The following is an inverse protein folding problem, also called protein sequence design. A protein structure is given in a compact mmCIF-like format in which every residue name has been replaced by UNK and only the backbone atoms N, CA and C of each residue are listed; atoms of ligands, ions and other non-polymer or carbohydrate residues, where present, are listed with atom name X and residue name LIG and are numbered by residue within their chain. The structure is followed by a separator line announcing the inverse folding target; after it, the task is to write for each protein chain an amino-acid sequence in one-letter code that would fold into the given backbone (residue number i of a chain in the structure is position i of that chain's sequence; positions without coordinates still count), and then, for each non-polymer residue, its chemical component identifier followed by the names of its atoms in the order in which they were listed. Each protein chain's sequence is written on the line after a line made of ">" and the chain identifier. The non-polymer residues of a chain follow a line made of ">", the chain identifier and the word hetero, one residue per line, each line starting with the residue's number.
data_IF_091667687217
#
_entry.id   IF_091667687217
#
_cell.length_a   1.000
_cell.length_b   1.000
_cell.length_c   1.000
_cell.angle_alpha   90.00
_cell.angle_beta   90.00
_cell.angle_gamma   90.00
#
_symmetry.space_group_name_H-M   'P 1'
#
loop_
_entity.id
_entity.type
_entity.pdbx_description
1 polymer ?
#
# COMPACT_ATOMS: atom_id res chain seq x y z
N UNK A 1 21.23 -5.33 44.47
CA UNK A 1 21.22 -4.09 44.54
C UNK A 1 19.95 -3.13 43.48
N UNK A 2 19.25 -2.63 45.04
CA UNK A 2 18.43 -2.37 44.82
C UNK A 2 18.48 -0.63 44.13
N UNK A 3 17.72 0.15 42.99
CA UNK A 3 18.03 1.61 42.58
C UNK A 3 16.49 2.10 42.75
N UNK A 4 15.54 2.31 44.00
CA UNK A 4 14.27 2.86 43.61
C UNK A 4 14.88 4.79 43.21
N UNK A 5 13.90 5.10 42.27
CA UNK A 5 13.67 6.58 42.11
C UNK A 5 12.70 6.64 41.67
N UNK A 6 11.66 7.62 42.41
CA UNK A 6 10.94 8.00 42.53
C UNK A 6 10.78 9.73 41.96
N UNK A 7 10.75 10.17 41.41
CA UNK A 7 10.70 11.41 40.68
C UNK A 7 9.17 12.09 40.62
N UNK A 8 8.52 12.58 41.75
CA UNK A 8 7.30 13.43 41.30
C UNK A 8 7.68 15.13 40.91
N UNK A 9 6.87 15.08 39.51
CA UNK A 9 7.09 16.57 39.41
C UNK A 9 5.48 17.05 39.29
N UNK A 10 5.15 17.98 40.25
CA UNK A 10 4.05 18.88 40.53
C UNK A 10 4.11 20.03 39.19
N UNK A 11 2.86 20.18 38.60
CA UNK A 11 3.05 21.62 38.11
C UNK A 11 1.94 22.17 38.15
N UNK A 12 1.75 23.24 39.33
CA UNK A 12 0.81 24.02 39.56
C UNK A 12 0.03 24.81 38.50
N UNK A 13 -1.31 24.95 38.55
CA UNK A 13 -2.23 25.54 37.76
C UNK A 13 -2.29 27.15 38.52
N UNK A 14 -2.16 28.18 37.53
CA UNK A 14 -3.03 29.56 37.01
C UNK A 14 -2.86 30.01 36.42
N UNK A 15 -4.03 30.06 35.83
CA UNK A 15 -5.17 31.21 36.12
C UNK A 15 -4.72 32.78 35.36
N UNK A 16 -6.47 32.54 34.92
CA UNK A 16 -7.55 33.78 34.48
C UNK A 16 -6.75 34.72 33.67
N UNK A 17 -7.01 35.71 32.95
CA UNK A 17 -8.32 36.41 32.91
C UNK A 17 -8.85 37.05 31.27
N UNK A 18 -10.05 37.05 30.89
CA UNK A 18 -10.64 37.22 29.90
C UNK A 18 -10.53 39.27 29.95
N UNK A 19 -9.96 39.61 28.57
CA UNK A 19 -10.54 41.03 27.65
C UNK A 19 -11.08 40.99 26.56
N UNK A 20 -12.71 40.96 25.90
CA UNK A 20 -13.34 41.34 24.76
C UNK A 20 -12.97 42.58 24.63
N UNK A 21 -12.70 42.57 23.19
CA UNK A 21 -13.53 44.20 22.40
C UNK A 21 -13.28 44.17 21.09
N UNK A 22 -14.54 44.42 20.83
CA UNK A 22 -15.07 44.41 19.35
C UNK A 22 -14.59 46.06 19.14
N UNK A 23 -13.98 45.78 17.60
CA UNK A 23 -14.09 46.98 16.98
C UNK A 23 -14.11 46.90 15.68
N UNK A 24 -14.92 47.22 15.12
CA UNK A 24 -15.54 47.79 13.19
C UNK A 24 -14.68 48.46 13.17
N UNK A 25 -14.07 48.18 11.78
CA UNK A 25 -13.16 49.11 11.21
C UNK A 25 -13.20 49.15 9.42
N UNK A 26 -14.08 49.67 8.99
CA UNK A 26 -14.39 49.60 7.47
C UNK A 26 -13.28 50.14 6.95
N UNK A 27 -12.83 49.63 6.04
CA UNK A 27 -12.07 49.99 4.67
C UNK A 27 -11.01 49.18 4.16
N UNK A 28 -10.68 49.40 2.84
CA UNK A 28 -10.91 49.09 1.57
C UNK A 28 -10.73 47.85 0.87
N UNK A 29 -11.39 47.19 0.13
CA UNK A 29 -10.99 46.01 -0.96
C UNK A 29 -9.30 45.90 -1.13
N UNK A 30 -8.46 45.01 -0.89
CA UNK A 30 -7.77 44.09 -1.34
C UNK A 30 -8.09 42.85 -2.03
N UNK A 31 -8.01 42.87 -3.08
CA UNK A 31 -7.59 41.50 -3.64
C UNK A 31 -7.00 40.15 -3.46
N UNK A 32 -7.54 39.11 -2.43
CA UNK A 32 -6.67 38.39 -2.52
C UNK A 32 -7.12 37.46 -3.67
N UNK A 33 -6.13 36.40 -3.98
CA UNK A 33 -5.78 35.77 -5.19
C UNK A 33 -6.40 34.42 -4.30
N UNK A 34 -7.53 34.36 -5.03
CA UNK A 34 -8.09 32.81 -5.04
C UNK A 34 -7.76 31.64 -4.52
N UNK A 35 -6.97 30.90 -3.53
CA UNK A 35 -7.22 29.80 -3.35
C UNK A 35 -7.99 29.27 -3.90
N UNK A 36 -7.34 28.41 -5.57
CA UNK A 36 -8.20 27.43 -6.20
C UNK A 36 -8.47 26.38 -5.17
N UNK A 37 -9.32 25.78 -4.52
CA UNK A 37 -9.45 24.27 -3.75
C UNK A 37 -9.79 23.65 -4.96
N UNK A 38 -8.76 22.95 -5.29
CA UNK A 38 -8.94 21.92 -6.21
C UNK A 38 -9.95 20.69 -5.59
N UNK A 39 -11.10 21.38 -5.80
CA UNK A 39 -12.13 20.18 -5.82
C UNK A 39 -11.76 18.82 -5.98
N UNK A 40 -11.64 17.90 -4.74
CA UNK A 40 -11.43 16.52 -4.73
C UNK A 40 -12.42 15.65 -5.50
N UNK A 41 -12.38 15.54 -6.96
CA UNK A 41 -13.57 15.02 -7.38
C UNK A 41 -13.38 13.68 -6.92
N UNK A 42 -14.52 12.88 -6.59
CA UNK A 42 -14.39 11.57 -6.30
C UNK A 42 -13.98 10.81 -7.38
N UNK A 43 -13.02 9.92 -7.58
CA UNK A 43 -12.94 8.87 -8.43
C UNK A 43 -13.73 7.68 -8.31
N UNK A 44 -14.27 8.03 -9.56
CA UNK A 44 -15.68 7.10 -9.50
C UNK A 44 -14.69 5.25 -9.91
N UNK A 45 -15.24 4.89 -8.58
CA UNK A 45 -14.26 3.68 -8.55
C UNK A 45 -15.08 2.90 -9.79
N UNK A 46 -14.72 2.09 -10.72
CA UNK A 46 -15.11 1.12 -11.69
C UNK A 46 -14.79 -0.24 -11.01
N UNK A 47 -15.80 -1.02 -10.80
CA UNK A 47 -15.89 -2.25 -10.26
C UNK A 47 -16.01 -3.02 -11.87
N UNK A 48 -14.82 -4.09 -11.92
CA UNK A 48 -14.91 -4.60 -13.03
C UNK A 48 -13.79 -6.06 -12.48
N UNK A 49 -14.16 -6.88 -13.32
CA UNK A 49 -13.20 -8.29 -12.75
C UNK A 49 -11.91 -7.56 -14.12
N UNK A 50 -10.61 -7.85 -13.95
CA UNK A 50 -10.00 -7.74 -14.21
C UNK A 50 -8.92 -9.57 -14.87
N UNK A 51 -9.48 -8.80 -16.30
CA UNK A 51 -8.94 -9.87 -17.12
C UNK A 51 -7.87 -9.93 -17.51
N UNK A 52 -6.73 -10.79 -17.70
CA UNK A 52 -5.72 -10.63 -18.49
C UNK A 52 -5.07 -11.79 -19.24
N UNK A 53 -5.37 -11.81 -20.79
CA UNK A 53 -5.04 -12.76 -21.14
C UNK A 53 -3.68 -13.94 -20.97
N UNK A 54 -3.28 -15.06 -20.48
CA UNK A 54 -2.07 -16.01 -20.03
C UNK A 54 -1.04 -15.38 -21.00
N UNK A 55 -1.31 -15.44 -22.54
CA UNK A 55 -0.14 -14.92 -23.35
C UNK A 55 0.31 -13.38 -23.53
N UNK A 56 -0.26 -12.55 -22.78
CA UNK A 56 0.11 -11.46 -22.44
C UNK A 56 1.47 -11.08 -22.16
N UNK A 57 2.38 -10.26 -22.63
CA UNK A 57 3.69 -10.37 -23.18
C UNK A 57 4.21 -8.63 -23.37
N UNK A 58 3.89 -8.32 -21.86
CA UNK A 58 3.90 -6.63 -22.12
C UNK A 58 5.43 -6.42 -22.82
N UNK A 59 6.39 -6.75 -22.58
CA UNK A 59 7.67 -6.29 -23.20
C UNK A 59 7.70 -6.22 -24.62
N UNK A 60 7.12 -7.07 -25.07
CA UNK A 60 6.72 -7.30 -26.93
C UNK A 60 5.85 -6.28 -27.45
N UNK A 61 4.90 -5.46 -26.50
CA UNK A 61 4.03 -4.48 -27.04
C UNK A 61 4.35 -3.26 -27.68
N UNK A 62 4.44 -2.94 -28.17
CA UNK A 62 4.28 -1.33 -28.96
C UNK A 62 4.28 -0.38 -27.82
N UNK A 63 4.77 0.63 -28.05
CA UNK A 63 4.73 2.24 -26.64
C UNK A 63 3.13 2.24 -26.71
N UNK A 64 2.64 2.73 -28.07
CA UNK A 64 1.07 2.51 -27.84
C UNK A 64 0.22 1.52 -27.59
N UNK A 65 0.62 0.46 -27.61
CA UNK A 65 -0.38 -1.03 -27.30
C UNK A 65 0.23 -0.85 -25.56
N UNK A 66 1.12 -0.74 -25.32
CA UNK A 66 1.92 -0.66 -23.99
C UNK A 66 0.65 0.24 -22.67
N UNK A 67 0.72 1.50 -23.38
CA UNK A 67 0.29 2.64 -22.69
C UNK A 67 -1.08 2.51 -23.16
N UNK A 68 -1.77 1.81 -23.84
CA UNK A 68 -3.33 1.52 -24.18
C UNK A 68 -3.99 0.47 -23.25
N UNK A 69 -3.21 -0.49 -23.12
CA UNK A 69 -3.53 -1.59 -22.14
C UNK A 69 -3.01 -1.05 -20.35
N UNK A 70 -2.01 -0.63 -20.15
CA UNK A 70 -1.77 0.41 -18.69
C UNK A 70 -3.48 1.03 -18.12
N UNK A 71 -3.46 1.91 -19.16
CA UNK A 71 -4.85 2.63 -19.52
C UNK A 71 -6.31 1.92 -19.00
N UNK A 72 -6.01 0.78 -19.35
CA UNK A 72 -7.25 0.06 -19.06
C UNK A 72 -7.32 -0.65 -18.06
N UNK A 73 -6.27 -1.39 -17.67
CA UNK A 73 -6.05 -1.80 -16.43
C UNK A 73 -5.97 -0.67 -15.38
N UNK A 74 -5.78 0.65 -15.29
CA UNK A 74 -5.76 1.82 -14.27
C UNK A 74 -7.26 2.12 -14.18
N UNK A 75 -7.83 1.99 -15.10
CA UNK A 75 -9.62 2.23 -15.00
C UNK A 75 -10.18 1.40 -13.66
N UNK A 76 -10.00 -0.09 -13.73
CA UNK A 76 -10.56 -0.96 -12.55
C UNK A 76 -9.87 -0.77 -11.40
N UNK A 77 -10.34 -0.45 -10.33
CA UNK A 77 -10.11 -0.26 -9.20
C UNK A 77 -10.26 -0.84 -8.10
N UNK A 78 -11.75 -1.82 -8.26
CA UNK A 78 -11.95 -2.62 -7.55
C UNK A 78 -12.80 -3.85 -8.10
N UNK A 79 -12.74 -5.00 -7.43
CA UNK A 79 -13.57 -6.34 -8.44
C UNK A 79 -13.86 -7.33 -7.26
N UNK A 80 -15.42 -6.95 -7.46
CA UNK A 80 -16.07 -7.65 -6.45
C UNK A 80 -16.68 -9.46 -7.37
N UNK A 81 -16.18 -9.68 -8.16
CA UNK A 81 -16.39 -10.84 -8.49
C UNK A 81 -15.67 -11.98 -7.87
N UNK A 82 -16.38 -13.40 -7.85
CA UNK A 82 -16.18 -14.25 -6.93
C UNK A 82 -14.92 -14.92 -6.83
N UNK A 83 -14.10 -15.73 -6.31
CA UNK A 83 -13.29 -17.30 -6.75
C UNK A 83 -12.20 -16.85 -6.93
N UNK A 84 -11.71 -15.44 -6.42
CA UNK A 84 -10.17 -14.46 -6.56
C UNK A 84 -9.84 -15.26 -5.21
N UNK A 85 -8.38 -15.78 -5.58
CA UNK A 85 -7.65 -16.02 -4.31
C UNK A 85 -5.88 -15.88 -4.88
N UNK A 86 -5.60 -14.75 -3.90
CA UNK A 86 -4.23 -14.25 -4.46
C UNK A 86 -3.10 -15.55 -5.14
N UNK A 87 -3.53 -16.28 -3.93
CA UNK A 87 -2.02 -17.70 -4.03
C UNK A 87 -2.15 -19.14 -5.38
N UNK A 88 -3.77 -17.85 -6.09
CA UNK A 88 -3.63 -18.84 -7.44
C UNK A 88 -2.65 -18.47 -8.40
N UNK A 89 -2.40 -17.24 -8.07
CA UNK A 89 -1.25 -16.51 -8.84
C UNK A 89 0.12 -17.54 -9.25
N UNK A 90 0.11 -17.28 -10.49
CA UNK A 90 1.90 -18.08 -10.77
C UNK A 90 2.84 -17.36 -10.56
N UNK A 91 3.12 -16.14 -10.33
CA UNK A 91 4.19 -15.28 -9.22
C UNK A 91 4.32 -15.16 -8.24
N UNK A 92 3.06 -15.39 -7.52
CA UNK A 92 3.04 -15.30 -5.88
C UNK A 92 3.02 -16.90 -5.24
N UNK A 93 3.60 -16.25 -4.21
CA UNK A 93 4.04 -17.59 -3.05
C UNK A 93 3.35 -17.02 -1.48
N UNK A 94 2.33 -17.84 -1.27
CA UNK A 94 1.83 -17.26 -0.01
C UNK A 94 2.78 -18.18 1.26
N UNK A 95 3.01 -17.11 2.10
CA UNK A 95 3.07 -16.93 3.16
C UNK A 95 2.35 -18.02 4.16
N UNK A 96 2.41 -19.41 4.45
CA UNK A 96 1.22 -20.02 4.88
C UNK A 96 1.62 -20.28 6.91
N UNK A 97 2.82 -19.81 7.30
CA UNK A 97 3.03 -20.02 8.81
C UNK A 97 3.87 -18.39 9.50
N UNK A 98 4.09 -18.06 10.75
CA UNK A 98 4.43 -17.64 10.82
C UNK A 98 6.07 -18.18 11.13
N UNK A 99 6.52 -18.64 10.52
CA UNK A 99 8.08 -19.52 10.79
C UNK A 99 8.13 -19.04 9.60
N UNK A 100 7.44 -19.51 8.38
CA UNK A 100 7.57 -19.23 7.00
C UNK A 100 7.63 -17.30 6.52
N UNK A 101 7.10 -16.57 7.41
CA UNK A 101 7.26 -15.27 7.51
C UNK A 101 8.85 -14.80 8.10
N UNK A 102 8.67 -14.93 9.51
CA UNK A 102 9.90 -15.13 10.03
C UNK A 102 11.07 -15.59 9.08
N UNK A 103 11.23 -16.58 8.17
CA UNK A 103 12.93 -16.93 7.88
C UNK A 103 12.32 -16.46 6.41
N UNK A 104 11.38 -15.87 5.61
CA UNK A 104 11.20 -14.79 4.41
C UNK A 104 12.04 -13.57 5.70
N UNK A 105 11.43 -13.07 6.10
CA UNK A 105 12.41 -11.78 6.53
C UNK A 105 14.03 -11.95 6.63
N UNK A 106 14.29 -13.18 7.17
CA UNK A 106 15.26 -13.07 7.42
C UNK A 106 16.10 -13.35 6.07
N UNK A 107 15.77 -14.06 4.97
CA UNK A 107 15.97 -14.01 3.63
C UNK A 107 16.44 -12.55 3.07
N UNK A 108 16.14 -11.69 3.71
CA UNK A 108 16.14 -10.34 2.72
C UNK A 108 17.32 -9.54 2.95
N UNK A 109 17.88 -10.34 4.32
CA UNK A 109 19.49 -9.78 4.51
C UNK A 109 20.02 -10.47 2.99
N UNK A 110 20.23 -11.37 2.20
CA UNK A 110 20.88 -12.01 1.01
C UNK A 110 20.47 -10.59 -0.37
N UNK A 111 18.97 -10.53 -0.52
CA UNK A 111 18.64 -9.97 -1.13
C UNK A 111 17.41 -9.30 -1.20
N UNK A 112 16.66 -8.27 -1.85
CA UNK A 112 15.44 -7.56 -1.78
C UNK A 112 14.23 -9.15 -1.81
N UNK A 113 13.06 -8.25 -1.35
CA UNK A 113 11.68 -9.46 -1.54
C UNK A 113 10.48 -8.80 -1.94
N UNK A 114 9.99 -9.04 -2.75
CA UNK A 114 8.21 -8.08 -2.32
C UNK A 114 7.58 -9.08 -1.82
N UNK A 115 6.98 -8.47 -0.48
CA UNK A 115 5.98 -8.64 0.65
C UNK A 115 4.42 -8.22 -0.11
N UNK A 116 3.34 -9.11 -0.26
CA UNK A 116 2.36 -8.27 -0.76
C UNK A 116 1.15 -8.41 0.98
N UNK A 117 0.73 -7.22 1.13
CA UNK A 117 -0.43 -8.10 2.35
C UNK A 117 -1.44 -7.87 1.38
N UNK A 118 -2.71 -8.91 1.85
CA UNK A 118 -4.20 -8.52 0.99
C UNK A 118 -4.96 -9.74 1.94
N UNK A 119 -5.70 -9.98 1.58
CA UNK A 119 -6.85 -11.25 1.65
C UNK A 119 -7.93 -11.41 0.71
N UNK A 120 -8.11 -12.96 0.35
CA UNK A 120 -8.83 -12.93 -0.10
C UNK A 120 -10.20 -12.30 -0.71
N UNK A 121 -10.99 -11.70 -0.23
CA UNK A 121 -12.50 -11.54 -0.02
C UNK A 121 -12.21 -9.84 -0.36
N UNK A 122 -10.81 -9.36 -0.20
CA UNK A 122 -10.84 -7.60 -0.49
C UNK A 122 -10.78 -7.49 -1.93
N UNK A 123 -12.08 -6.44 -2.30
CA UNK A 123 -12.26 -6.59 -4.17
C UNK A 123 -11.40 -5.31 -4.52
N UNK A 124 -10.26 -4.74 -3.59
CA UNK A 124 -9.24 -4.02 -4.27
C UNK A 124 -8.21 -4.89 -4.48
N UNK A 125 -8.03 -6.12 -3.66
CA UNK A 125 -6.91 -7.23 -3.82
C UNK A 125 -7.20 -7.91 -5.12
N UNK A 126 -8.63 -7.89 -5.32
CA UNK A 126 -8.86 -8.92 -6.36
C UNK A 126 -7.99 -7.95 -7.78
N UNK A 127 -8.66 -6.51 -7.70
CA UNK A 127 -8.45 -5.83 -8.91
C UNK A 127 -6.59 -5.75 -8.93
N UNK A 128 -6.13 -5.40 -7.96
CA UNK A 128 -4.58 -5.17 -7.80
C UNK A 128 -3.91 -6.23 -8.12
N UNK A 129 -4.25 -8.09 -7.51
CA UNK A 129 -3.45 -8.69 -7.97
C UNK A 129 -2.98 -9.44 -8.93
N UNK A 130 -4.27 -9.50 -9.85
CA UNK A 130 -3.55 -10.00 -11.43
C UNK A 130 -2.42 -8.73 -12.17
N UNK A 131 -2.59 -7.30 -11.61
CA UNK A 131 -1.65 -6.38 -12.06
C UNK A 131 -0.35 -6.48 -12.00
N UNK A 132 0.09 -6.65 -10.32
CA UNK A 132 0.96 -7.05 -9.97
C UNK A 132 1.72 -8.33 -10.28
N UNK A 133 0.84 -9.42 -10.59
CA UNK A 133 0.99 -10.93 -10.62
C UNK A 133 2.10 -10.69 -11.52
N UNK A 134 1.31 -9.93 -13.40
CA UNK A 134 1.61 -9.98 -15.02
C UNK A 134 2.88 -9.35 -14.74
N UNK A 135 3.23 -8.17 -14.20
CA UNK A 135 4.39 -7.30 -14.07
C UNK A 135 5.58 -8.45 -13.09
N UNK A 136 5.26 -9.14 -12.44
CA UNK A 136 6.06 -10.05 -11.97
C UNK A 136 6.37 -11.19 -12.48
N UNK A 137 5.62 -11.68 -13.16
CA UNK A 137 5.61 -12.61 -14.30
C UNK A 137 6.58 -12.19 -15.29
N UNK A 138 7.11 -11.33 -16.06
CA UNK A 138 7.10 -10.61 -17.21
C UNK A 138 9.16 -10.58 -16.50
N UNK A 139 9.19 -10.24 -15.21
CA UNK A 139 10.34 -10.10 -14.77
C UNK A 139 11.25 -11.20 -13.87
N UNK A 140 10.64 -12.59 -13.62
CA UNK A 140 10.44 -13.84 -13.04
C UNK A 140 10.88 -13.32 -11.79
N UNK A 141 9.88 -12.54 -11.12
CA UNK A 141 9.83 -11.90 -9.71
C UNK A 141 9.04 -12.50 -9.12
N UNK A 142 9.27 -13.00 -7.80
CA UNK A 142 8.58 -14.02 -6.68
C UNK A 142 7.72 -12.69 -5.81
N UNK A 143 6.31 -12.61 -5.75
CA UNK A 143 5.68 -12.32 -4.77
C UNK A 143 5.32 -13.08 -3.64
N UNK A 144 5.76 -12.51 -2.31
CA UNK A 144 5.41 -13.18 -1.11
C UNK A 144 4.07 -13.44 -0.51
N UNK A 145 3.16 -13.78 -0.97
CA UNK A 145 1.58 -12.88 -0.31
C UNK A 145 1.50 -13.35 1.19
N UNK A 146 1.03 -12.51 1.90
CA UNK A 146 0.62 -12.40 3.54
C UNK A 146 -0.91 -11.70 3.73
N UNK A 147 -1.64 -13.39 3.84
CA UNK A 147 -2.83 -12.86 4.01
C UNK A 147 -3.31 -12.51 5.40
N UNK A 148 -3.11 -11.27 5.65
CA UNK A 148 -3.52 -10.64 6.85
C UNK A 148 -5.34 -11.04 7.46
N UNK A 149 -5.74 -11.94 7.12
CA UNK A 149 -6.75 -12.56 7.79
C UNK A 149 -6.59 -14.10 7.72
N UNK A 150 -5.86 -14.71 7.33
CA UNK A 150 -5.34 -15.96 8.04
C UNK A 150 -4.31 -15.90 9.22
N UNK A 151 -3.36 -14.64 9.25
CA UNK A 151 -2.79 -14.63 9.79
C UNK A 151 -2.97 -13.84 11.22
N UNK A 152 -4.24 -13.33 11.05
CA UNK A 152 -4.26 -12.44 12.28
C UNK A 152 -4.45 -12.64 13.76
N UNK A 153 -4.38 -13.85 14.10
CA UNK A 153 -4.24 -15.03 15.29
C UNK A 153 -2.63 -15.19 15.49
N UNK A 154 -1.78 -15.23 14.46
CA UNK A 154 -0.09 -15.39 14.62
C UNK A 154 -0.06 -14.19 16.17
N UNK A 155 1.09 -14.89 16.70
CA UNK A 155 1.87 -14.40 17.57
C UNK A 155 2.69 -13.11 17.73
N UNK A 156 3.22 -13.09 16.25
CA UNK A 156 3.69 -11.67 15.78
C UNK A 156 3.29 -10.45 14.87
N UNK A 157 1.54 -11.33 14.30
CA UNK A 157 0.87 -10.11 13.85
C UNK A 157 0.92 -8.81 13.85
N UNK A 158 0.66 -8.03 14.67
CA UNK A 158 0.60 -6.84 15.57
C UNK A 158 1.95 -6.44 15.05
N UNK A 159 3.15 -7.06 16.02
CA UNK A 159 4.72 -6.60 15.39
C UNK A 159 5.19 -5.97 13.98
N UNK A 160 4.55 -7.37 12.84
CA UNK A 160 4.07 -7.95 11.59
C UNK A 160 3.66 -6.17 11.07
N UNK A 161 2.55 -5.80 11.11
CA UNK A 161 1.67 -4.91 10.54
C UNK A 161 2.41 -3.22 11.18
N UNK A 162 2.97 -3.81 12.38
CA UNK A 162 4.08 -2.20 12.72
C UNK A 162 4.57 -1.62 11.99
N UNK A 163 5.56 -2.91 11.41
CA UNK A 163 6.76 -2.48 10.37
C UNK A 163 6.06 -1.99 8.79
N UNK A 164 5.28 -2.88 9.12
CA UNK A 164 4.80 -2.01 7.13
C UNK A 164 4.29 -0.57 7.76
N UNK A 165 3.15 -0.27 8.76
CA UNK A 165 3.02 1.23 9.08
C UNK A 165 1.45 1.59 8.37
N UNK A 166 0.90 -0.19 7.84
CA UNK A 166 -0.16 0.28 6.67
C UNK A 166 -1.51 -0.60 7.91
N UNK A 167 -2.39 0.03 7.22
CA UNK A 167 -3.96 -0.15 7.95
C UNK A 167 -5.08 0.04 6.84
N UNK A 168 -4.33 -0.14 5.70
CA UNK A 168 -5.51 -0.58 4.66
C UNK A 168 -4.31 -1.82 3.92
N UNK A 169 -5.20 -2.12 3.37
CA UNK A 169 -5.01 -3.72 2.18
C UNK A 169 -5.58 -3.20 0.82
N UNK A 170 -4.92 -3.58 -0.57
CA UNK A 170 -3.81 -3.78 -1.04
C UNK A 170 -2.60 -3.07 -0.81
N UNK A 171 -1.07 -3.59 0.05
CA UNK A 171 -0.17 -2.97 -0.29
C UNK A 171 0.92 -4.20 -0.50
N UNK A 172 1.64 -3.41 -1.28
CA UNK A 172 3.05 -4.63 -1.63
C UNK A 172 4.42 -3.75 -1.31
N UNK A 173 5.16 -4.04 -0.31
CA UNK A 173 6.60 -3.75 -0.32
C UNK A 173 7.94 -4.41 -1.13
N UNK A 174 8.73 -3.57 -1.37
CA UNK A 174 10.54 -4.52 -1.01
C UNK A 174 11.02 -4.29 0.03
N UNK A 175 11.26 -5.53 0.47
CA UNK A 175 11.93 -5.50 1.92
C UNK A 175 13.31 -6.14 1.57
N UNK A 176 14.08 -5.19 2.14
CA UNK A 176 15.83 -5.69 1.83
C UNK A 176 16.05 -5.39 3.41
N UNK A 177 16.92 -6.30 3.90
CA UNK A 177 17.60 -6.61 5.47
C UNK A 177 16.22 -6.14 6.65
N UNK A 178 15.24 -7.40 6.33
CA UNK A 178 14.40 -6.98 7.56
C UNK A 178 13.23 -5.70 7.72
N UNK A 179 13.68 -4.73 6.31
CA UNK A 179 12.64 -3.35 6.55
C UNK A 179 12.05 -3.14 5.14
N UNK A 180 10.98 -2.74 5.28
CA UNK A 180 10.35 -2.12 4.14
C UNK A 180 10.56 -0.73 3.62
N UNK A 181 10.77 -0.79 1.99
CA UNK A 181 11.30 0.46 1.75
C UNK A 181 9.65 0.70 0.60
N UNK A 182 10.51 1.03 -1.01
CA UNK A 182 9.34 1.24 -1.57
C UNK A 182 8.05 0.38 -1.35
N UNK A 183 6.75 1.20 -1.81
CA UNK A 183 5.70 0.45 -1.64
C UNK A 183 4.69 1.24 -2.93
N UNK A 184 4.20 0.12 -3.08
CA UNK A 184 2.67 0.17 -4.20
C UNK A 184 1.41 -0.20 -3.83
N UNK A 185 0.27 0.33 -3.68
CA UNK A 185 -1.18 0.27 -3.05
C UNK A 185 -2.49 0.13 -4.16
N UNK A 186 -3.71 -0.36 -4.17
CA UNK A 186 -4.89 -0.24 -5.01
C UNK A 186 -4.45 0.88 -5.87
N UNK A 187 -4.29 2.28 -5.30
CA UNK A 187 -4.19 3.58 -6.34
C UNK A 187 -3.17 3.90 -6.43
N UNK A 188 -1.74 2.77 -6.73
CA UNK A 188 -0.66 3.09 -7.93
C UNK A 188 -1.08 2.35 -9.09
N UNK A 189 -0.51 3.15 -10.50
CA UNK A 189 -0.83 2.95 -11.70
C UNK A 189 -0.05 1.92 -12.20
N UNK A 190 -0.42 1.34 -13.38
CA UNK A 190 0.53 0.55 -13.94
C UNK A 190 2.41 0.52 -14.36
N UNK A 191 2.21 2.01 -14.43
CA UNK A 191 3.99 2.37 -14.67
C UNK A 191 4.33 2.81 -12.95
N UNK A 192 4.11 2.68 -12.04
CA UNK A 192 4.25 2.99 -10.64
C UNK A 192 4.31 1.13 -10.36
N UNK A 193 3.39 0.28 -10.85
CA UNK A 193 3.68 -0.97 -10.73
C UNK A 193 4.67 -1.91 -11.50
N UNK A 194 5.12 -0.97 -12.48
CA UNK A 194 6.25 -1.90 -13.44
C UNK A 194 7.27 -1.11 -12.73
N UNK A 195 7.88 0.19 -12.48
CA UNK A 195 8.97 0.86 -11.91
C UNK A 195 9.03 -0.28 -10.58
N UNK A 196 7.96 -0.27 -9.45
CA UNK A 196 8.38 -1.06 -8.19
C UNK A 196 8.74 -2.56 -8.65
N UNK A 197 8.17 -3.04 -9.48
CA UNK A 197 8.82 -4.79 -9.89
C UNK A 197 10.05 -4.54 -10.36
N UNK A 198 10.55 -3.47 -11.35
CA UNK A 198 11.81 -3.62 -12.00
C UNK A 198 12.66 -2.69 -10.88
N UNK A 199 12.26 -2.18 -9.88
CA UNK A 199 13.31 -2.02 -8.69
C UNK A 199 13.77 -3.58 -7.85
N UNK A 200 12.44 -4.45 -7.47
CA UNK A 200 12.56 -5.45 -7.36
C UNK A 200 13.57 -6.36 -7.63
N UNK A 201 13.73 -6.22 -9.03
CA UNK A 201 14.72 -7.53 -10.02
C UNK A 201 15.98 -6.93 -10.07
N UNK A 202 16.47 -6.09 -9.56
CA UNK A 202 17.93 -5.58 -9.49
C UNK A 202 18.39 -6.15 -8.47
#
# INVERSE_FOLDING_TARGET
>A
MRYNLQAVIKFSLLGLTSLSLAACNLGPEASQPSNSSVANVPVSEVDQKVEIPEDTNIATMSESDKASFYASLDQITLDTSEGHKASNYSNFKEIISEQDYNDLILSTADGAKIIYLGFDECPYCHAFSPKLNQLAKEKGVTVYYYNTRKHANDSNFESAMQVYGVNKVPNAFIVKGGKPGINVNHASKMVELEAFVNEAAK
#
